data_IF_724130105496
#
_entry.id   IF_724130105496
#
_cell.length_a   1.000
_cell.length_b   1.000
_cell.length_c   1.000
_cell.angle_alpha   90.00
_cell.angle_beta   90.00
_cell.angle_gamma   90.00
#
_symmetry.space_group_name_H-M   'P 1'
#
loop_
_entity.id
_entity.type
_entity.pdbx_description
1 polymer ?
#
# COMPACT_ATOMS: atom_id res chain seq x y z
N UNK A 1 -1.53 -0.89 9.72
CA UNK A 1 -1.19 -0.82 7.87
C UNK A 1 -2.47 -2.35 7.66
N UNK A 2 -2.84 -3.07 8.53
CA UNK A 2 -3.80 -4.15 8.19
C UNK A 2 -5.06 -3.30 7.32
N UNK A 3 -5.38 -2.05 7.87
CA UNK A 3 -6.64 -1.30 7.45
C UNK A 3 -6.23 -0.54 6.95
N UNK A 4 -5.41 -0.38 5.48
CA UNK A 4 -5.24 0.49 4.87
C UNK A 4 -5.08 -0.17 3.35
N UNK A 5 -5.15 0.88 2.24
CA UNK A 5 -4.87 0.34 0.96
C UNK A 5 -3.24 0.98 0.44
N UNK A 6 -2.35 0.27 0.38
CA UNK A 6 -0.78 0.83 0.13
C UNK A 6 -0.82 1.62 -0.92
N UNK A 7 -1.22 1.08 -1.93
CA UNK A 7 -0.93 1.94 -3.19
C UNK A 7 -1.88 3.47 -3.29
N UNK A 8 -3.12 3.69 -2.11
CA UNK A 8 -3.56 4.74 -2.19
C UNK A 8 -2.63 5.70 -1.38
N UNK A 9 -2.39 4.72 0.04
CA UNK A 9 -1.44 5.92 0.49
C UNK A 9 -0.02 6.02 0.07
N UNK A 10 0.10 5.52 -0.75
CA UNK A 10 1.71 6.11 -1.84
C UNK A 10 1.61 7.30 -2.38
N UNK A 11 0.19 7.25 -3.11
CA UNK A 11 -0.07 8.06 -3.39
C UNK A 11 -0.37 9.66 -2.80
N UNK A 12 -0.98 9.24 -1.39
CA UNK A 12 -1.33 10.93 -0.43
C UNK A 12 -0.09 10.70 0.03
N UNK A 13 0.87 10.19 0.06
CA UNK A 13 2.50 9.88 0.47
C UNK A 13 2.88 11.11 -0.35
N UNK A 14 3.01 10.95 -1.37
CA UNK A 14 3.66 11.44 -2.31
C UNK A 14 3.55 13.21 -2.78
N UNK A 15 1.83 13.50 -3.02
CA UNK A 15 1.13 14.31 -2.80
C UNK A 15 1.47 15.56 -1.53
N UNK A 16 1.03 14.76 -0.62
CA UNK A 16 1.56 15.16 0.90
C UNK A 16 3.15 15.97 1.08
N UNK A 17 3.88 14.99 0.52
CA UNK A 17 5.21 15.33 1.00
C UNK A 17 5.91 16.88 -0.27
N UNK A 18 5.42 16.51 -1.48
CA UNK A 18 5.43 17.85 -2.51
C UNK A 18 4.79 18.88 -1.58
N UNK A 19 3.60 18.86 -0.66
CA UNK A 19 3.18 20.43 -0.53
C UNK A 19 3.97 20.36 0.75
N UNK A 20 4.60 19.50 1.50
CA UNK A 20 5.65 19.75 2.31
C UNK A 20 6.88 20.29 2.38
N UNK A 21 7.12 20.84 0.75
CA UNK A 21 8.58 20.42 0.19
C UNK A 21 9.33 19.41 1.04
N UNK A 22 9.49 18.48 0.58
CA UNK A 22 9.91 17.27 0.84
C UNK A 22 10.40 17.01 2.00
N UNK A 23 9.55 17.44 3.39
CA UNK A 23 9.61 17.17 4.88
C UNK A 23 8.79 16.11 5.05
N UNK A 24 8.21 15.61 4.76
CA UNK A 24 6.74 14.65 5.20
C UNK A 24 7.68 12.96 5.86
N UNK A 25 7.73 13.14 7.00
CA UNK A 25 8.02 11.59 7.81
C UNK A 25 6.91 11.23 8.31
N UNK A 26 6.80 9.37 7.98
CA UNK A 26 5.67 8.70 8.05
C UNK A 26 5.89 7.46 9.24
N UNK A 27 5.38 7.46 10.19
CA UNK A 27 5.46 6.66 11.06
C UNK A 27 4.52 5.29 10.35
N UNK A 28 5.18 3.97 10.02
CA UNK A 28 4.10 2.93 10.10
C UNK A 28 4.09 1.88 10.87
N UNK A 29 2.90 1.22 11.45
CA UNK A 29 2.84 0.22 12.19
C UNK A 29 2.03 -1.25 11.99
N UNK A 30 1.72 -1.99 12.08
CA UNK A 30 1.50 -3.19 11.49
C UNK A 30 -0.60 -2.89 12.03
N UNK A 31 -0.86 -1.92 13.03
CA UNK A 31 -2.45 -2.16 13.28
C UNK A 31 -1.99 -2.25 14.55
N UNK A 32 -3.06 -1.67 15.25
CA UNK A 32 -2.88 -1.96 17.37
C UNK A 32 -3.76 -2.97 17.45
N UNK A 33 -3.07 -4.05 18.25
CA UNK A 33 -4.19 -5.37 18.50
C UNK A 33 -5.42 -4.65 19.27
N UNK A 34 -6.35 -4.45 18.73
CA UNK A 34 -8.03 -3.48 19.23
C UNK A 34 -8.38 -4.74 19.70
N UNK A 35 -9.58 -4.29 20.41
CA UNK A 35 -10.10 -5.09 21.06
C UNK A 35 -11.45 -5.47 20.04
N UNK A 36 -11.39 -5.71 18.85
CA UNK A 36 -12.14 -5.70 17.87
C UNK A 36 -11.43 -7.05 16.79
N UNK A 37 -12.45 -7.90 17.26
CA UNK A 37 -12.36 -9.18 17.06
C UNK A 37 -12.11 -9.42 14.95
N UNK A 38 -11.35 -9.25 14.63
CA UNK A 38 -10.63 -9.11 13.36
C UNK A 38 -11.08 -8.15 12.23
N UNK A 39 -10.76 -6.71 13.20
CA UNK A 39 -11.36 -6.01 12.85
C UNK A 39 -11.08 -5.13 11.60
N UNK A 40 -9.41 -6.08 10.14
CA UNK A 40 -9.42 -5.74 9.45
C UNK A 40 -10.83 -6.05 8.04
N UNK A 41 -11.54 -6.72 8.63
CA UNK A 41 -13.02 -7.34 7.45
C UNK A 41 -13.72 -6.14 7.73
N UNK A 42 -13.95 -5.39 8.89
CA UNK A 42 -14.81 -4.10 8.73
C UNK A 42 -14.42 -2.96 7.50
N UNK A 43 -13.10 -3.38 6.91
CA UNK A 43 -12.70 -1.86 6.34
C UNK A 43 -12.59 -2.81 5.06
N UNK A 44 -13.23 -4.10 5.11
CA UNK A 44 -12.98 -4.76 3.41
C UNK A 44 -12.09 -5.24 3.02
N UNK A 45 -11.58 -6.32 3.82
CA UNK A 45 -9.98 -6.67 3.51
C UNK A 45 -10.13 -8.09 4.81
N UNK A 46 -10.07 -9.31 2.96
CA UNK A 46 -10.25 -10.43 3.60
C UNK A 46 -8.90 -11.03 3.50
N UNK A 47 -8.35 -11.88 4.44
CA UNK A 47 -6.87 -12.75 4.34
C UNK A 47 -7.37 -14.33 3.88
N UNK A 48 -7.09 -14.88 3.17
CA UNK A 48 -7.44 -15.83 2.59
C UNK A 48 -6.79 -17.39 3.06
N UNK A 49 -5.19 -16.79 3.46
CA UNK A 49 -4.47 -17.78 4.23
C UNK A 49 -4.36 -17.26 5.49
N UNK A 50 -4.36 -18.04 6.63
CA UNK A 50 -4.61 -18.20 7.98
C UNK A 50 -5.00 -16.47 8.76
N UNK A 51 -5.79 -16.63 9.78
CA UNK A 51 -5.66 -15.08 10.01
C UNK A 51 -4.83 -14.63 10.52
N UNK A 52 -4.03 -13.64 9.81
CA UNK A 52 -2.97 -12.75 10.76
C UNK A 52 -2.65 -11.56 10.20
N UNK A 53 -3.31 -10.37 10.76
CA UNK A 53 -3.17 -9.43 10.42
C UNK A 53 -1.75 -8.34 10.25
N UNK A 54 -0.99 -9.22 10.78
CA UNK A 54 0.22 -9.11 11.21
C UNK A 54 0.91 -9.71 9.77
N UNK A 55 0.75 -10.48 9.15
CA UNK A 55 1.16 -11.11 7.79
C UNK A 55 0.51 -10.17 6.95
N UNK A 56 -1.19 -9.52 6.80
CA UNK A 56 -1.48 -9.08 5.43
C UNK A 56 -0.70 -7.20 5.94
N UNK A 57 -0.42 -6.74 6.95
CA UNK A 57 0.28 -5.56 7.30
C UNK A 57 1.68 -5.58 7.22
N UNK A 58 2.32 -7.04 6.74
CA UNK A 58 3.92 -6.79 6.60
C UNK A 58 3.90 -6.62 4.64
N UNK A 59 2.67 -7.56 4.18
CA UNK A 59 2.61 -7.41 3.06
C UNK A 59 2.19 -6.24 1.62
N UNK A 60 0.72 -5.59 2.54
CA UNK A 60 1.08 -4.40 2.60
C UNK A 60 2.26 -3.40 2.76
N UNK A 61 2.53 -3.54 3.68
CA UNK A 61 4.17 -2.52 3.94
C UNK A 61 5.25 -2.96 3.13
N UNK A 62 5.43 -3.82 2.68
CA UNK A 62 6.00 -4.46 1.10
C UNK A 62 6.27 -3.40 -0.20
N UNK A 63 4.41 -3.69 -0.44
CA UNK A 63 3.71 -2.78 -1.93
C UNK A 63 4.07 -1.68 -1.43
N UNK A 64 3.83 -0.90 -0.18
CA UNK A 64 3.92 0.58 0.28
C UNK A 64 4.83 0.71 -0.26
N UNK A 65 6.29 0.19 0.01
CA UNK A 65 7.74 0.28 -0.11
C UNK A 65 8.53 0.52 -1.08
N UNK A 66 7.68 -0.37 -2.03
CA UNK A 66 7.93 -0.42 -3.53
C UNK A 66 7.16 0.45 -4.62
N UNK A 67 5.91 0.54 -4.22
CA UNK A 67 5.49 2.08 -4.57
C UNK A 67 6.16 2.92 -4.51
N UNK A 68 6.77 3.40 -3.02
CA UNK A 68 7.57 5.14 -2.89
C UNK A 68 8.69 5.08 -3.13
N UNK A 69 9.42 3.58 -4.09
CA UNK A 69 10.72 3.61 -4.54
C UNK A 69 10.29 3.92 -6.16
N UNK A 70 9.82 4.07 -6.45
CA UNK A 70 9.20 4.21 -7.91
C UNK A 70 8.99 3.01 -8.76
N UNK A 71 9.19 2.17 -8.32
CA UNK A 71 9.11 0.77 -8.89
C UNK A 71 7.96 0.65 -9.71
N UNK A 72 8.09 0.05 -10.83
CA UNK A 72 7.40 -0.81 -11.82
C UNK A 72 6.16 -1.59 -10.78
N UNK A 73 4.75 -1.15 -11.10
CA UNK A 73 4.09 -1.84 -10.25
C UNK A 73 2.52 -2.58 -11.26
N UNK A 74 2.45 -1.76 -12.33
CA UNK A 74 1.25 -2.24 -13.25
C UNK A 74 1.48 -2.65 -14.36
N UNK A 75 1.09 -3.50 -15.37
CA UNK A 75 1.46 -3.59 -16.79
C UNK A 75 0.93 -2.57 -17.40
N UNK A 76 1.94 -1.96 -17.96
CA UNK A 76 1.17 -0.81 -19.43
C UNK A 76 -0.01 -1.78 -19.88
N UNK A 77 -1.05 -1.12 -20.40
CA UNK A 77 -1.99 -1.69 -21.44
C UNK A 77 -1.24 -1.45 -22.57
N UNK A 78 -0.71 -2.79 -23.63
CA UNK A 78 -0.52 -2.63 -24.61
C UNK A 78 -1.30 -2.03 -26.12
N UNK A 79 -2.70 -1.89 -25.90
CA UNK A 79 -3.73 -1.12 -26.99
C UNK A 79 -2.99 0.29 -27.23
N UNK A 80 -2.24 0.97 -25.69
CA UNK A 80 -2.02 2.18 -25.47
C UNK A 80 -0.13 2.37 -25.63
N UNK A 81 0.55 1.49 -25.30
CA UNK A 81 1.96 1.51 -24.57
C UNK A 81 2.46 0.72 -25.67
N UNK A 82 1.97 0.16 -26.32
CA UNK A 82 2.78 -1.49 -27.15
C UNK A 82 3.11 -2.59 -26.00
N UNK A 83 3.66 -3.55 -27.03
CA UNK A 83 4.29 -4.32 -25.53
C UNK A 83 5.67 -3.63 -25.23
N UNK A 84 5.35 -3.43 -23.68
CA UNK A 84 6.33 -2.51 -22.96
C UNK A 84 6.61 -2.78 -21.61
N UNK A 85 7.54 -2.24 -20.93
CA UNK A 85 7.58 -2.49 -18.90
C UNK A 85 6.37 -1.95 -18.88
N UNK A 86 6.53 -2.60 -17.44
CA UNK A 86 5.45 -2.26 -16.12
C UNK A 86 5.92 -0.61 -16.30
N UNK A 87 4.40 -0.28 -15.61
CA UNK A 87 4.30 1.39 -15.26
C UNK A 87 4.60 1.66 -13.74
N UNK A 88 5.54 2.72 -13.54
CA UNK A 88 5.18 2.86 -12.08
C UNK A 88 3.27 3.01 -11.52
N UNK A 89 3.08 3.04 -10.49
CA UNK A 89 1.51 3.00 -10.25
C UNK A 89 1.38 4.43 -10.96
#
# INVERSE_FOLDING_TARGET
MCYENPLYLAEEAAALDLFSDQRLALGISRGSPEPALRGWEAFGYEDHTEPKAANMAREKFDRFLRAIRGEELASADPQQFGPGPDLPK
#
